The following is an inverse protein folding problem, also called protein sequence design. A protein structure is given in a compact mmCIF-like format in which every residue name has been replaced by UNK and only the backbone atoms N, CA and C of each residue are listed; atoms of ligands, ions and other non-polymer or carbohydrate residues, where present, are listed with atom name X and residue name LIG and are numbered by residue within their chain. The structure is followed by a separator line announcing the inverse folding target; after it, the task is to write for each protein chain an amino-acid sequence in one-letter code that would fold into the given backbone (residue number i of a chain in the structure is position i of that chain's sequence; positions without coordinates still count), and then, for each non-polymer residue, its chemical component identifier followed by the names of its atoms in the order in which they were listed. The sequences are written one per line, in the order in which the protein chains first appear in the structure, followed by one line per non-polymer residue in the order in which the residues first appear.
data_IF_696695757799
#
_entry.id   IF_696695757799
#
_cell.length_a   1.000
_cell.length_b   1.000
_cell.length_c   1.000
_cell.angle_alpha   90.00
_cell.angle_beta   90.00
_cell.angle_gamma   90.00
#
_symmetry.space_group_name_H-M   'P 1'
#
loop_
_entity.id
_entity.type
_entity.pdbx_description
1 polymer ?
#
# COMPACT_ATOMS: atom_id res chain seq x y z
N UNK A 1 -20.99 -7.30 -24.00
CA UNK A 1 -21.10 -8.04 -22.87
C UNK A 1 -19.72 -7.56 -22.04
N UNK A 2 -19.56 -6.74 -21.22
CA UNK A 2 -18.18 -6.88 -20.61
C UNK A 2 -18.48 -7.47 -19.32
N UNK A 3 -18.15 -8.93 -18.88
CA UNK A 3 -17.99 -9.69 -18.11
C UNK A 3 -16.14 -9.56 -17.32
N UNK A 4 -16.81 -9.09 -15.25
CA UNK A 4 -15.73 -8.87 -14.92
C UNK A 4 -15.76 -10.00 -14.00
N UNK A 5 -14.98 -10.77 -13.98
CA UNK A 5 -14.48 -11.29 -12.51
C UNK A 5 -14.37 -10.44 -11.44
N UNK A 6 -15.49 -10.42 -10.37
CA UNK A 6 -15.43 -9.67 -9.43
C UNK A 6 -14.57 -9.84 -8.19
N UNK A 7 -14.21 -11.61 -8.33
CA UNK A 7 -13.53 -12.16 -7.17
C UNK A 7 -11.97 -11.00 -6.90
N UNK A 8 -11.77 -10.39 -7.21
CA UNK A 8 -10.55 -9.54 -7.38
C UNK A 8 -11.05 -8.16 -5.92
N UNK A 9 -12.47 -7.61 -6.09
CA UNK A 9 -12.79 -6.96 -5.52
C UNK A 9 -13.29 -7.93 -4.29
N UNK A 10 -13.85 -8.81 -3.92
CA UNK A 10 -14.16 -10.24 -2.86
C UNK A 10 -13.35 -9.93 -1.87
N UNK A 11 -13.17 -9.33 -0.66
CA UNK A 11 -12.58 -9.06 0.93
C UNK A 11 -12.36 -10.74 0.73
N UNK A 12 -11.32 -10.89 1.33
CA UNK A 12 -11.02 -12.39 1.91
C UNK A 12 -12.55 -12.52 3.25
N UNK A 13 -13.50 -13.60 3.06
CA UNK A 13 -14.51 -13.70 3.99
C UNK A 13 -13.92 -13.67 5.60
N UNK A 14 -12.56 -14.52 5.52
CA UNK A 14 -12.41 -14.39 6.80
C UNK A 14 -10.39 -13.83 6.75
N UNK A 15 -9.96 -13.87 7.48
CA UNK A 15 -8.82 -12.95 8.16
C UNK A 15 -7.87 -13.50 9.44
N UNK A 16 -6.42 -14.13 9.06
CA UNK A 16 -6.08 -15.13 10.26
C UNK A 16 -5.08 -14.02 10.77
N UNK A 17 -5.82 -13.92 12.13
CA UNK A 17 -4.89 -13.14 13.12
C UNK A 17 -4.13 -13.75 14.20
N UNK A 18 -3.37 -13.09 14.89
CA UNK A 18 -1.93 -14.19 15.70
C UNK A 18 -2.25 -12.35 16.39
N UNK A 19 -1.67 -12.84 17.99
CA UNK A 19 -1.46 -11.89 18.75
C UNK A 19 -0.33 -11.89 20.22
N UNK A 20 0.53 -11.19 20.20
CA UNK A 20 1.26 -11.46 20.86
C UNK A 20 1.08 -10.21 22.85
N UNK A 21 1.28 -11.04 23.72
CA UNK A 21 1.57 -9.68 24.56
C UNK A 21 3.16 -9.46 24.58
N UNK A 22 3.04 -7.76 25.00
CA UNK A 22 4.45 -7.42 25.07
C UNK A 22 4.77 -7.12 26.23
N UNK A 23 3.98 -6.24 26.63
CA UNK A 23 3.96 -5.64 28.01
C UNK A 23 2.95 -4.83 28.80
N UNK A 24 2.48 -4.75 29.79
CA UNK A 24 1.23 -4.40 30.90
C UNK A 24 -0.20 -4.23 29.52
N UNK A 25 -0.41 -5.55 29.42
CA UNK A 25 -1.98 -5.47 28.80
C UNK A 25 -1.26 -4.89 27.02
N UNK A 26 -0.41 -4.04 26.85
CA UNK A 26 -0.32 -4.32 25.24
C UNK A 26 0.63 -5.10 24.67
N UNK A 27 -0.50 -5.25 23.40
CA UNK A 27 0.04 -6.33 22.46
C UNK A 27 0.36 -6.13 21.27
N UNK A 28 0.85 -7.19 20.23
CA UNK A 28 0.46 -6.70 18.79
C UNK A 28 0.16 -7.54 18.05
N UNK A 29 -0.96 -7.25 17.51
CA UNK A 29 -1.49 -8.14 16.46
C UNK A 29 -0.87 -7.89 15.24
N UNK A 30 -0.98 -9.33 14.39
CA UNK A 30 -0.65 -9.58 13.20
C UNK A 30 -2.08 -10.43 12.31
N UNK A 31 -2.37 -9.87 11.35
CA UNK A 31 -3.98 -9.99 10.94
C UNK A 31 -2.90 -10.48 9.18
N UNK A 32 -3.10 -11.85 8.82
CA UNK A 32 -2.61 -11.63 7.40
C UNK A 32 -3.98 -11.80 6.26
N UNK A 33 -3.89 -11.33 5.62
CA UNK A 33 -5.15 -11.01 4.65
C UNK A 33 -4.46 -11.46 3.00
N UNK A 34 -5.16 -12.64 2.49
CA UNK A 34 -5.00 -13.67 1.28
C UNK A 34 -4.92 -12.60 0.38
N UNK A 35 -3.67 -12.83 -0.61
CA UNK A 35 -3.34 -11.70 -1.85
C UNK A 35 -3.47 -10.16 -1.30
N UNK A 36 -3.36 -9.96 0.29
CA UNK A 36 -3.12 -8.20 0.10
C UNK A 36 -2.05 -8.48 0.72
N UNK A 37 -1.87 -8.91 2.19
CA UNK A 37 -0.76 -8.75 2.86
C UNK A 37 -1.02 -9.58 4.05
N UNK A 38 -0.34 -8.11 5.43
CA UNK A 38 -0.30 -7.88 6.43
C UNK A 38 -1.05 -6.77 6.80
N UNK A 39 -1.77 -6.96 7.97
CA UNK A 39 -1.66 -5.41 9.27
C UNK A 39 -1.21 -5.83 10.46
N UNK A 40 -0.63 -5.05 10.89
CA UNK A 40 0.05 -4.82 12.42
C UNK A 40 -0.84 -4.06 13.25
N UNK A 41 -1.54 -4.70 14.29
CA UNK A 41 -2.33 -3.85 15.07
C UNK A 41 -1.74 -3.68 16.23
N UNK A 42 -1.41 -2.38 16.93
CA UNK A 42 -1.18 -2.31 18.26
C UNK A 42 -2.38 -2.27 18.93
N UNK A 43 -2.52 -2.87 20.45
CA UNK A 43 -3.65 -2.64 21.12
C UNK A 43 -3.02 -2.58 22.73
N UNK A 44 -3.79 -1.68 23.40
CA UNK A 44 -3.60 -1.20 24.63
C UNK A 44 -5.17 -1.37 25.31
N UNK A 45 -4.82 -2.55 25.98
CA UNK A 45 -5.99 -2.59 26.76
C UNK A 45 -7.15 -3.04 26.49
N UNK A 46 -7.00 -4.14 25.17
CA UNK A 46 -8.14 -4.59 24.71
C UNK A 46 -8.25 -4.15 23.31
N UNK A 47 -8.16 -2.73 23.34
CA UNK A 47 -8.66 -1.58 22.17
C UNK A 47 -7.49 -1.66 20.87
N UNK A 48 -8.16 -1.01 20.29
CA UNK A 48 -7.18 -0.61 18.91
C UNK A 48 -6.15 1.14 19.31
N UNK A 49 -5.28 0.88 19.34
CA UNK A 49 -4.79 2.23 19.52
C UNK A 49 -3.93 2.08 17.74
N UNK A 50 -3.50 1.74 17.14
CA UNK A 50 -2.79 1.91 15.92
C UNK A 50 -3.01 0.79 15.03
N UNK A 51 -3.20 0.98 13.65
CA UNK A 51 -3.36 0.39 12.69
C UNK A 51 -2.57 0.17 11.91
N UNK A 52 -1.32 -0.48 10.85
CA UNK A 52 -0.50 -0.19 9.80
C UNK A 52 -0.56 -1.60 8.93
N UNK A 53 -1.21 -1.11 7.45
CA UNK A 53 -1.42 -1.49 6.55
C UNK A 53 0.14 -1.87 5.62
N UNK A 54 0.13 -3.46 5.46
CA UNK A 54 1.33 -3.70 4.96
C UNK A 54 1.09 -4.63 3.50
N UNK A 55 1.28 -3.32 2.57
CA UNK A 55 0.85 -4.77 1.53
C UNK A 55 2.27 -5.52 1.01
N UNK A 56 2.12 -6.72 1.07
CA UNK A 56 3.29 -7.48 0.61
C UNK A 56 3.06 -8.69 0.46
N UNK A 57 3.83 -9.22 -0.52
CA UNK A 57 3.73 -11.36 -0.66
C UNK A 57 4.79 -11.69 -0.11
N UNK A 58 5.31 -10.97 1.45
CA UNK A 58 6.02 -11.96 2.49
C UNK A 58 4.47 -13.06 2.77
N UNK A 59 5.77 -14.51 2.77
CA UNK A 59 4.71 -15.79 3.24
C UNK A 59 6.19 -15.96 4.16
N UNK A 60 5.54 -17.26 5.60
CA UNK A 60 6.23 -17.13 6.54
C UNK A 60 7.51 -17.99 5.69
N UNK A 61 7.42 -19.03 4.99
CA UNK A 61 8.41 -19.66 4.33
C UNK A 61 9.82 -18.65 3.10
N UNK A 62 8.84 -17.28 2.90
CA UNK A 62 10.02 -17.13 1.96
C UNK A 62 10.50 -15.48 2.90
N UNK A 63 10.29 -15.25 4.02
CA UNK A 63 10.79 -14.44 4.59
C UNK A 63 11.90 -13.90 4.77
N UNK A 64 12.74 -14.65 4.77
CA UNK A 64 14.55 -14.39 5.52
C UNK A 64 15.22 -13.85 4.35
N UNK A 65 14.53 -13.78 2.69
CA UNK A 65 15.07 -13.35 1.43
C UNK A 65 13.93 -12.24 0.92
N UNK A 66 12.97 -11.64 1.54
CA UNK A 66 12.09 -10.93 0.80
C UNK A 66 12.79 -9.46 0.90
N UNK A 67 12.39 -8.35 -0.36
CA UNK A 67 12.75 -7.11 -0.25
C UNK A 67 12.02 -6.47 0.87
N UNK A 68 10.93 -6.58 0.84
CA UNK A 68 10.04 -5.58 2.47
C UNK A 68 10.08 -6.31 3.63
N UNK A 69 11.20 -7.60 3.63
CA UNK A 69 11.51 -7.64 4.93
C UNK A 69 11.70 -6.76 5.97
N UNK A 70 12.89 -5.81 5.76
CA UNK A 70 13.46 -4.63 6.85
C UNK A 70 12.31 -3.86 6.68
N UNK A 71 10.98 -2.75 5.73
CA UNK A 71 10.48 -2.66 6.20
C UNK A 71 9.60 -3.08 7.15
N UNK A 72 9.11 -4.30 7.20
CA UNK A 72 8.16 -5.00 7.67
C UNK A 72 8.64 -4.89 9.37
N UNK A 73 9.81 -5.07 9.70
CA UNK A 73 10.56 -5.23 10.87
C UNK A 73 10.87 -4.20 11.30
N UNK A 74 10.92 -2.67 10.42
CA UNK A 74 11.02 -1.51 11.09
C UNK A 74 9.97 -0.96 11.56
N UNK A 75 8.52 -1.31 11.28
CA UNK A 75 6.72 -1.12 11.39
C UNK A 75 6.91 -1.75 12.66
N UNK A 76 6.89 -3.03 12.60
CA UNK A 76 7.18 -3.66 14.31
C UNK A 76 7.86 -2.94 15.54
N UNK A 77 9.40 -2.60 14.96
CA UNK A 77 10.50 -1.72 15.93
C UNK A 77 9.76 -0.42 16.03
N UNK A 78 8.99 0.12 15.71
CA UNK A 78 8.32 1.25 15.32
C UNK A 78 7.09 1.57 16.51
N UNK A 79 6.17 0.07 16.50
CA UNK A 79 5.24 -0.50 17.68
C UNK A 79 6.33 -0.48 18.68
N UNK A 80 6.75 -1.53 18.95
CA UNK A 80 7.65 -1.54 20.16
C UNK A 80 8.09 -0.17 20.86
N UNK A 81 8.84 0.37 20.12
CA UNK A 81 9.38 1.90 20.18
C UNK A 81 8.21 2.81 21.21
N UNK A 82 6.90 2.84 20.68
CA UNK A 82 5.43 3.28 21.15
C UNK A 82 5.11 2.78 22.57
N UNK A 83 5.73 1.46 22.73
CA UNK A 83 4.86 0.44 23.54
C UNK A 83 6.00 1.37 24.94
N UNK A 84 7.16 1.07 24.55
CA UNK A 84 8.24 1.46 25.34
C UNK A 84 8.34 2.68 25.88
N UNK A 85 8.22 3.60 25.07
CA UNK A 85 8.59 5.22 25.43
C UNK A 85 7.57 6.08 26.74
N UNK A 86 6.26 4.94 26.85
CA UNK A 86 5.39 5.16 27.86
C UNK A 86 5.84 4.41 29.02
N UNK A 87 6.06 3.81 28.76
CA UNK A 87 6.88 3.03 30.69
C UNK A 87 7.69 2.64 30.69
N UNK A 88 8.09 2.73 31.99
CA UNK A 88 9.37 2.40 33.04
C UNK A 88 10.06 1.49 32.73
N UNK A 89 10.17 0.55 30.86
CA UNK A 89 10.67 -0.73 31.34
C UNK A 89 12.24 -0.48 31.37
N UNK A 90 12.59 -2.07 31.91
CA UNK A 90 14.17 -1.87 31.53
C UNK A 90 14.39 -2.53 29.97
N UNK A 91 15.68 -2.74 30.25
CA UNK A 91 16.25 -2.58 28.64
C UNK A 91 16.14 -3.95 28.44
N UNK A 92 16.28 -4.89 29.35
CA UNK A 92 16.48 -6.45 29.70
C UNK A 92 15.17 -7.10 29.15
N UNK A 93 14.02 -6.28 29.51
CA UNK A 93 13.04 -6.86 29.28
C UNK A 93 12.08 -6.47 28.37
N UNK A 94 12.71 -5.42 27.25
CA UNK A 94 12.73 -5.35 25.65
C UNK A 94 12.51 -6.28 25.22
N UNK A 95 11.82 -6.40 24.49
CA UNK A 95 11.84 -7.45 23.57
C UNK A 95 12.60 -7.07 22.01
N UNK A 96 13.44 -7.87 21.30
CA UNK A 96 14.03 -6.98 19.62
C UNK A 96 13.24 -7.18 18.79
N UNK A 97 12.93 -6.42 18.03
CA UNK A 97 11.68 -6.24 16.63
C UNK A 97 11.76 -7.80 15.79
N UNK A 98 13.24 -8.06 15.73
CA UNK A 98 13.51 -9.15 14.89
C UNK A 98 12.99 -10.88 15.33
N UNK A 99 13.11 -10.26 16.92
CA UNK A 99 12.26 -12.03 17.33
C UNK A 99 10.81 -11.92 17.69
N UNK A 100 9.97 -10.68 17.71
CA UNK A 100 8.67 -10.60 18.03
C UNK A 100 8.42 -10.70 16.20
N UNK A 101 9.20 -9.95 15.40
CA UNK A 101 8.57 -10.50 13.95
C UNK A 101 8.60 -11.87 13.28
N UNK A 102 9.72 -12.86 13.96
CA UNK A 102 9.85 -14.05 13.49
C UNK A 102 8.95 -15.18 14.23
N UNK A 103 8.17 -14.77 15.51
CA UNK A 103 7.75 -15.06 16.73
C UNK A 103 6.40 -15.21 15.79
N UNK A 104 5.74 -14.04 15.43
CA UNK A 104 4.10 -13.69 14.38
C UNK A 104 4.24 -14.43 13.36
N UNK A 105 5.52 -14.91 12.90
CA UNK A 105 5.38 -15.19 11.33
C UNK A 105 5.44 -17.03 11.97
N UNK A 106 5.71 -17.32 12.81
CA UNK A 106 5.65 -18.74 13.36
C UNK A 106 4.45 -18.84 13.60
N UNK A 107 3.69 -18.33 14.89
CA UNK A 107 2.50 -18.51 15.19
C UNK A 107 1.61 -18.86 14.03
N UNK A 108 1.84 -17.47 12.83
CA UNK A 108 0.72 -17.75 12.02
C UNK A 108 0.79 -19.47 11.07
N UNK A 109 1.97 -20.03 11.19
CA UNK A 109 2.09 -21.24 10.74
C UNK A 109 2.11 -22.16 11.49
N UNK A 110 2.09 -22.13 12.46
CA UNK A 110 1.96 -23.53 13.74
C UNK A 110 0.21 -23.80 13.70
N UNK A 111 -0.76 -22.68 13.41
CA UNK A 111 -2.31 -23.10 13.34
C UNK A 111 -2.89 -22.94 14.31
N UNK A 112 -1.97 -23.23 15.83
CA UNK A 112 -2.64 -23.14 16.98
C UNK A 112 -3.33 -22.17 17.45
N UNK A 113 -2.64 -21.00 17.38
CA UNK A 113 -2.50 -19.68 17.60
C UNK A 113 -3.54 -18.75 16.63
N UNK A 114 -3.84 -19.29 16.07
CA UNK A 114 -4.30 -18.80 14.60
C UNK A 114 -5.95 -18.34 14.96
N UNK A 115 -6.40 -17.25 15.23
CA UNK A 115 -7.60 -16.54 15.67
C UNK A 115 -8.35 -16.23 13.99
N UNK A 116 -9.46 -17.18 13.63
CA UNK A 116 -9.97 -16.49 12.71
C UNK A 116 -11.08 -15.25 12.69
N UNK A 117 -11.30 -14.31 12.69
CA UNK A 117 -11.40 -13.13 12.05
C UNK A 117 -12.30 -12.84 10.59
N UNK A 118 -13.65 -12.08 11.08
CA UNK A 118 -15.07 -11.75 10.00
C UNK A 118 -15.61 -10.55 10.16
N UNK A 119 -16.17 -9.99 9.27
CA UNK A 119 -17.30 -9.10 9.82
C UNK A 119 -18.38 -8.99 10.80
N UNK A 120 -18.11 -9.91 10.82
CA UNK A 120 -19.27 -10.70 11.88
C UNK A 120 -19.00 -11.17 13.86
N UNK A 121 -17.63 -10.84 13.77
CA UNK A 121 -16.99 -11.43 14.97
C UNK A 121 -16.20 -10.17 15.55
N UNK A 122 -15.65 -9.15 14.55
CA UNK A 122 -14.21 -8.07 14.96
C UNK A 122 -14.36 -7.39 14.51
N UNK A 123 -14.42 -6.41 15.50
CA UNK A 123 -14.01 -4.95 14.67
C UNK A 123 -12.74 -4.54 13.76
N UNK A 124 -12.22 -5.10 14.64
CA UNK A 124 -10.30 -5.29 14.08
C UNK A 124 -10.92 -5.45 12.65
N UNK A 125 -11.46 -6.96 11.96
CA UNK A 125 -11.89 -6.57 10.61
C UNK A 125 -12.16 -5.95 9.89
N UNK A 126 -13.23 -5.05 10.55
CA UNK A 126 -13.67 -4.14 9.64
C UNK A 126 -13.20 -2.81 9.29
N UNK A 127 -12.08 -2.61 10.56
CA UNK A 127 -11.27 -1.48 10.51
C UNK A 127 -10.24 -1.49 9.38
N UNK A 128 -9.66 -3.16 9.62
CA UNK A 128 -8.72 -3.27 8.13
C UNK A 128 -9.35 -3.36 6.68
N UNK A 129 -10.61 -3.67 7.07
CA UNK A 129 -11.03 -3.70 5.55
C UNK A 129 -11.09 -2.13 4.70
N UNK A 130 -11.83 -1.29 5.49
CA UNK A 130 -12.22 0.24 5.38
C UNK A 130 -10.76 0.30 4.79
N UNK A 131 -9.59 0.42 6.13
CA UNK A 131 -8.68 0.99 5.43
C UNK A 131 -8.53 0.55 4.13
N UNK A 132 -7.88 -0.57 4.10
CA UNK A 132 -7.61 -1.33 2.44
C UNK A 132 -8.43 -0.32 1.46
N UNK A 133 -9.76 -0.67 2.15
CA UNK A 133 -10.52 0.04 0.46
C UNK A 133 -10.11 1.78 0.58
N UNK A 134 -9.66 2.50 1.60
CA UNK A 134 -9.05 3.69 1.48
C UNK A 134 -7.83 3.56 0.42
N UNK A 135 -6.97 3.06 1.34
CA UNK A 135 -5.84 2.80 0.22
C UNK A 135 -5.91 2.80 -1.30
N UNK A 136 -6.54 1.54 -1.69
CA UNK A 136 -6.74 1.45 -2.99
C UNK A 136 -7.63 2.65 -3.85
N UNK A 137 -8.65 3.15 -3.17
CA UNK A 137 -9.09 4.68 -3.30
C UNK A 137 -7.61 5.50 -3.97
N UNK A 138 -6.97 5.88 -2.63
CA UNK A 138 -6.01 6.70 -2.77
C UNK A 138 -5.05 6.42 -3.86
N UNK A 139 -4.54 5.13 -4.17
CA UNK A 139 -3.53 4.69 -5.13
C UNK A 139 -4.43 5.08 -6.47
N UNK A 140 -6.19 5.07 -6.44
CA UNK A 140 -6.24 4.76 -7.80
C UNK A 140 -6.31 6.48 -8.08
N UNK A 141 -6.72 7.09 -7.23
CA UNK A 141 -6.74 8.91 -7.46
C UNK A 141 -5.20 9.46 -7.93
N UNK A 142 -4.35 9.09 -7.14
CA UNK A 142 -2.75 9.51 -7.90
C UNK A 142 -2.46 8.62 -8.81
N UNK A 143 -3.27 7.90 -9.64
CA UNK A 143 -2.68 7.04 -10.86
C UNK A 143 -3.72 8.10 -11.67
N UNK A 144 -4.80 8.26 -11.32
CA UNK A 144 -5.22 9.43 -12.31
C UNK A 144 -4.97 10.68 -12.37
N UNK A 145 -4.41 11.07 -11.28
CA UNK A 145 -3.49 12.39 -11.51
C UNK A 145 -2.60 12.57 -12.22
N UNK A 146 -1.73 11.34 -12.50
CA UNK A 146 -0.27 11.03 -13.04
C UNK A 146 -0.81 10.96 -14.60
N UNK A 147 -1.99 9.49 -15.16
CA UNK A 147 -2.49 9.95 -16.31
C UNK A 147 -2.89 11.34 -17.08
N UNK A 148 -3.48 11.77 -16.28
CA UNK A 148 -4.15 13.23 -16.70
C UNK A 148 -3.06 13.79 -17.34
N UNK A 149 -2.09 14.23 -16.09
CA UNK A 149 -0.64 15.17 -16.46
C UNK A 149 0.06 14.60 -17.42
N UNK A 150 0.02 13.31 -18.07
CA UNK A 150 0.49 12.50 -19.01
C UNK A 150 -0.20 12.90 -20.00
N UNK A 151 -1.50 13.23 -19.94
CA UNK A 151 -2.34 13.49 -21.79
C UNK A 151 -2.44 14.72 -21.76
N UNK A 152 -1.97 15.85 -20.84
CA UNK A 152 -2.07 17.20 -20.96
C UNK A 152 -0.71 17.19 -21.70
N UNK A 153 0.58 16.57 -21.73
CA UNK A 153 1.69 16.82 -21.97
C UNK A 153 1.98 16.29 -23.25
N UNK A 154 1.09 14.83 -23.17
CA UNK A 154 0.49 14.69 -24.92
C UNK A 154 0.25 15.51 -25.89
N UNK A 155 -1.04 15.99 -25.18
CA UNK A 155 -2.01 16.98 -26.18
C UNK A 155 -0.93 18.74 -26.54
N UNK A 156 -0.79 18.76 -25.47
CA UNK A 156 0.22 20.53 -25.47
C UNK A 156 1.46 20.10 -26.81
N UNK A 157 2.32 18.66 -26.82
CA UNK A 157 3.47 18.32 -27.45
C UNK A 157 2.43 18.46 -28.96
N UNK A 158 1.42 17.73 -29.46
CA UNK A 158 0.36 17.88 -30.67
C UNK A 158 0.41 18.80 -31.05
N UNK A 159 -0.36 20.14 -29.86
CA UNK A 159 -0.82 21.01 -30.54
C UNK A 159 0.80 21.88 -30.73
N UNK A 160 1.71 21.96 -30.47
CA UNK A 160 2.80 22.44 -30.78
C UNK A 160 3.68 22.18 -31.70
N UNK A 161 3.27 20.68 -32.26
CA UNK A 161 3.11 20.05 -33.48
C UNK A 161 2.67 20.37 -35.03
N UNK A 162 1.65 20.54 -34.40
CA UNK A 162 0.56 21.24 -35.75
C UNK A 162 0.59 22.95 -35.73
N UNK A 163 1.35 23.88 -34.85
CA UNK A 163 1.21 24.54 -34.81
C UNK A 163 2.81 25.05 -35.58
N UNK A 164 4.05 24.01 -35.25
CA UNK A 164 4.82 24.09 -36.22
C UNK A 164 4.69 24.05 -37.71
N UNK A 165 3.46 22.75 -37.78
CA UNK A 165 3.99 22.51 -39.26
C UNK A 165 2.86 23.48 -40.12
N UNK A 166 1.58 24.48 -39.28
CA UNK A 166 0.97 25.68 -39.85
C UNK A 166 1.86 26.44 -40.45
N UNK A 167 3.07 26.92 -39.01
CA UNK A 167 3.94 27.88 -39.63
C UNK A 167 5.21 27.71 -40.64
N UNK A 168 5.39 26.24 -40.85
CA UNK A 168 6.07 26.09 -42.26
C UNK A 168 5.38 26.07 -43.66
N UNK A 169 4.16 25.37 -43.21
CA UNK A 169 2.92 25.51 -44.57
C UNK A 169 3.09 27.04 -45.42
N UNK A 170 2.79 28.24 -44.42
CA UNK A 170 2.43 29.22 -44.07
C UNK A 170 3.97 29.96 -44.75
N UNK A 171 4.91 29.70 -44.64
CA UNK A 171 5.89 30.02 -44.70
C UNK A 171 6.46 28.96 -46.07
N UNK A 172 5.92 28.17 -46.53
CA UNK A 172 6.30 28.65 -47.86
C UNK A 172 5.62 28.59 -49.08
N UNK A 173 4.46 29.23 -48.69
CA UNK A 173 3.26 29.72 -49.55
C UNK A 173 3.36 30.89 -49.60
N UNK A 174 3.97 31.85 -48.53
CA UNK A 174 4.57 33.41 -49.07
C UNK A 174 6.11 32.93 -49.63
N UNK A 175 6.78 32.01 -49.56
CA UNK A 175 7.95 31.94 -50.91
C UNK A 175 7.49 32.01 -51.87
N UNK A 176 6.66 30.87 -52.10
CA UNK A 176 6.15 30.93 -53.75
C UNK A 176 5.73 31.80 -54.10
N UNK A 177 4.44 32.45 -53.35
CA UNK A 177 3.97 34.20 -54.21
C UNK A 177 5.09 35.04 -54.45
N UNK A 178 6.33 35.24 -53.43
CA UNK A 178 7.25 36.29 -53.82
C UNK A 178 8.03 35.51 -54.84
N UNK A 179 8.70 34.42 -55.41
CA UNK A 179 9.56 33.90 -56.54
C UNK A 179 8.52 34.12 -57.74
N UNK A 180 6.71 33.75 -57.61
CA UNK A 180 6.13 34.34 -59.04
C UNK A 180 6.27 35.67 -59.22
N UNK A 181 6.34 37.07 -58.39
CA UNK A 181 5.94 38.29 -58.86
C UNK A 181 7.36 38.61 -58.68
N UNK A 182 8.24 37.84 -58.98
CA UNK A 182 9.83 38.38 -59.29
C UNK A 182 10.17 38.28 -60.87
N UNK A 183 9.15 37.45 -61.61
CA UNK A 183 9.44 37.06 -62.98
C UNK A 183 8.37 37.47 -63.90
N UNK A 184 7.92 38.65 -63.14
CA UNK A 184 6.70 39.41 -63.99
C UNK A 184 7.27 40.65 -64.33
#
# INVERSE_FOLDING_TARGET
MLVRNLDFLSIPKEFSKVEIEIYDNKSIALVYIENKGYSLVLKENGEVDSVFLLKTDILPHNVNNHADREDFINVIKMLLDKIYSVSDIKEYEKQHQEHVFLRLMDMLTEGDSVEKINEDNSETYKDIEKGFMKLEIDIMDNKINALNSSIANVSNNLQAAVDDIEENKWGNKIRKSIDQNNWG
#
